data_IF_717365902076
#
_entry.id   IF_717365902076
#
_cell.length_a   1.000
_cell.length_b   1.000
_cell.length_c   1.000
_cell.angle_alpha   90.00
_cell.angle_beta   90.00
_cell.angle_gamma   90.00
#
_symmetry.space_group_name_H-M   'P 1'
#
loop_
_entity.id
_entity.type
_entity.pdbx_description
1 polymer ?
#
# COMPACT_ATOMS: atom_id res chain seq x y z
N UNK A 1 -39.03 19.61 14.52
CA UNK A 1 -38.33 19.10 14.14
C UNK A 1 -36.91 18.09 13.84
N UNK A 2 -36.48 18.88 12.86
CA UNK A 2 -35.49 18.25 12.04
C UNK A 2 -34.71 17.01 12.44
N UNK A 3 -35.16 15.47 12.25
CA UNK A 3 -34.39 13.86 12.85
C UNK A 3 -33.12 14.59 12.04
N UNK A 4 -32.22 14.68 12.37
CA UNK A 4 -30.71 14.66 11.38
C UNK A 4 -30.12 12.88 11.65
N UNK A 5 -30.90 12.35 10.59
CA UNK A 5 -30.53 11.15 10.28
C UNK A 5 -29.00 10.48 10.76
N UNK A 6 -28.54 9.66 11.89
CA UNK A 6 -27.21 9.42 12.16
C UNK A 6 -26.92 8.40 11.16
N UNK A 7 -26.28 8.95 10.24
CA UNK A 7 -25.83 7.68 9.12
C UNK A 7 -25.05 6.46 10.26
N UNK A 8 -25.72 5.77 10.28
CA UNK A 8 -24.98 4.66 10.89
C UNK A 8 -23.41 4.08 10.01
N UNK A 9 -22.86 3.82 10.38
CA UNK A 9 -21.42 3.77 9.92
C UNK A 9 -20.98 2.56 9.02
N UNK A 10 -22.29 1.62 9.07
CA UNK A 10 -22.11 0.20 8.24
C UNK A 10 -22.84 0.00 7.27
N UNK A 11 -24.07 0.82 6.74
CA UNK A 11 -24.69 0.94 5.52
C UNK A 11 -24.55 0.55 4.69
N UNK A 12 -24.62 -0.59 3.93
CA UNK A 12 -23.71 -1.56 2.63
C UNK A 12 -24.74 -0.57 1.71
N UNK A 13 -23.51 -0.38 0.73
CA UNK A 13 -23.28 0.65 -0.32
C UNK A 13 -23.59 -0.46 -1.63
N UNK A 14 -24.79 -0.73 -2.56
CA UNK A 14 -24.83 -0.93 -3.56
C UNK A 14 -24.16 -1.21 -4.54
N UNK A 15 -23.27 -1.97 -5.18
CA UNK A 15 -22.15 -1.84 -6.08
C UNK A 15 -22.88 -2.86 -7.17
N UNK A 16 -22.22 -2.43 -8.41
CA UNK A 16 -22.20 -3.35 -9.40
C UNK A 16 -22.12 -4.78 -9.34
N UNK A 17 -22.95 -5.43 -10.35
CA UNK A 17 -22.88 -6.54 -10.34
C UNK A 17 -23.37 -7.70 -8.75
N UNK A 18 -24.10 -6.97 -7.71
CA UNK A 18 -25.20 -7.67 -6.45
C UNK A 18 -26.26 -8.39 -7.05
N UNK A 19 -26.44 -8.73 -6.19
CA UNK A 19 -27.93 -9.69 -6.33
C UNK A 19 -28.71 -9.26 -5.19
N UNK A 20 -29.62 -8.89 -5.84
CA UNK A 20 -30.94 -8.13 -4.81
C UNK A 20 -32.25 -8.57 -4.99
N UNK A 21 -32.43 -9.30 -3.46
CA UNK A 21 -33.84 -9.66 -3.57
C UNK A 21 -34.73 -8.42 -3.25
N UNK A 22 -35.80 -8.62 -4.08
CA UNK A 22 -36.36 -7.94 -3.97
C UNK A 22 -37.83 -8.35 -3.73
N UNK A 23 -38.47 -7.85 -2.55
CA UNK A 23 -39.70 -8.72 -1.80
C UNK A 23 -40.61 -7.13 -2.19
N UNK A 24 -41.68 -7.10 -2.82
CA UNK A 24 -42.61 -6.65 -3.02
C UNK A 24 -44.01 -6.90 -2.09
N UNK A 25 -44.10 -6.31 -1.07
CA UNK A 25 -45.83 -6.98 -0.18
C UNK A 25 -47.23 -7.04 -1.11
N UNK A 26 -47.61 -7.96 -0.90
CA UNK A 26 -49.20 -8.02 -1.76
C UNK A 26 -48.95 -8.54 -3.05
N UNK A 27 -47.65 -8.27 -3.82
CA UNK A 27 -47.72 -8.03 -4.92
C UNK A 27 -46.31 -9.21 -5.72
N UNK A 28 -46.73 -10.45 -5.60
CA UNK A 28 -45.46 -11.33 -5.62
C UNK A 28 -44.99 -11.50 -6.92
N UNK A 29 -45.47 -10.93 -7.99
CA UNK A 29 -45.32 -10.49 -9.55
C UNK A 29 -44.24 -9.52 -9.82
N UNK A 30 -44.31 -8.99 -8.93
CA UNK A 30 -43.05 -8.31 -9.22
C UNK A 30 -42.03 -8.31 -7.55
N UNK A 31 -42.05 -9.04 -7.42
CA UNK A 31 -40.90 -10.01 -6.20
C UNK A 31 -39.90 -10.76 -6.97
N UNK A 32 -38.76 -10.55 -7.05
CA UNK A 32 -38.28 -11.22 -8.47
C UNK A 32 -36.51 -10.86 -7.58
N UNK A 33 -35.45 -11.65 -7.52
CA UNK A 33 -33.99 -11.64 -7.52
C UNK A 33 -33.36 -10.81 -8.94
N UNK A 34 -32.89 -9.84 -8.57
CA UNK A 34 -32.26 -8.92 -9.66
C UNK A 34 -30.85 -8.97 -9.69
N UNK A 35 -30.24 -8.83 -10.48
CA UNK A 35 -28.62 -8.79 -10.59
C UNK A 35 -28.23 -6.98 -11.09
N UNK A 36 -27.89 -5.85 -10.11
CA UNK A 36 -27.27 -5.01 -10.62
C UNK A 36 -26.13 -5.05 -11.87
N UNK A 37 -26.32 -4.13 -12.84
CA UNK A 37 -26.22 -4.41 -14.09
C UNK A 37 -24.39 -3.48 -13.96
N UNK A 38 -23.81 -3.71 -15.05
CA UNK A 38 -22.67 -2.85 -15.27
C UNK A 38 -22.38 -1.54 -14.89
N UNK A 39 -24.07 -0.72 -15.50
CA UNK A 39 -24.28 0.38 -15.49
C UNK A 39 -25.13 0.81 -14.25
N UNK A 40 -25.06 0.34 -13.54
CA UNK A 40 -25.25 0.23 -11.91
C UNK A 40 -27.25 -0.01 -12.07
N UNK A 41 -27.29 0.10 -12.84
CA UNK A 41 -28.76 -0.01 -12.85
C UNK A 41 -29.85 -1.72 -12.37
N UNK A 42 -31.13 -1.65 -12.00
CA UNK A 42 -31.73 -2.97 -12.27
C UNK A 42 -32.53 -2.43 -13.14
N UNK A 43 -33.06 -4.09 -13.78
CA UNK A 43 -34.53 -3.92 -14.30
C UNK A 43 -35.67 -4.73 -13.49
N UNK A 44 -36.43 -4.29 -13.32
CA UNK A 44 -38.22 -4.58 -12.31
C UNK A 44 -39.05 -5.05 -13.45
N UNK A 45 -39.42 -6.52 -13.23
CA UNK A 45 -40.89 -6.45 -14.13
C UNK A 45 -41.79 -5.59 -14.01
N UNK A 46 -42.27 -5.74 -15.23
CA UNK A 46 -43.90 -4.71 -15.70
C UNK A 46 -43.41 -2.95 -15.46
N UNK A 47 -42.00 -2.65 -14.51
CA UNK A 47 -41.29 -1.42 -14.74
C UNK A 47 -40.41 -1.24 -16.59
N UNK A 48 -41.24 -0.21 -17.15
CA UNK A 48 -40.06 -0.06 -18.40
C UNK A 48 -39.40 0.44 -18.65
N UNK A 49 -38.70 1.15 -17.18
CA UNK A 49 -38.04 2.22 -16.94
C UNK A 49 -36.39 1.55 -15.93
N UNK A 50 -34.97 1.53 -16.52
CA UNK A 50 -34.00 1.04 -15.37
C UNK A 50 -33.75 1.85 -14.76
N UNK A 51 -33.61 1.18 -13.65
CA UNK A 51 -33.69 1.97 -11.99
C UNK A 51 -32.24 1.84 -11.30
N UNK A 52 -31.68 3.00 -11.45
CA UNK A 52 -29.86 2.85 -10.99
C UNK A 52 -30.14 3.31 -9.43
N UNK A 53 -29.54 1.79 -9.00
CA UNK A 53 -29.29 1.44 -7.73
C UNK A 53 -27.90 1.83 -7.24
N UNK A 54 -26.90 1.79 -7.93
CA UNK A 54 -25.52 1.95 -7.98
C UNK A 54 -24.69 2.96 -6.96
N UNK A 55 -24.32 2.67 -5.74
CA UNK A 55 -23.86 3.77 -4.79
C UNK A 55 -25.31 4.33 -3.80
N UNK A 56 -26.37 3.81 -3.86
CA UNK A 56 -27.58 4.01 -2.85
C UNK A 56 -27.23 2.90 -1.77
N UNK A 57 -27.30 3.53 -0.74
CA UNK A 57 -27.77 2.59 0.66
C UNK A 57 -28.88 0.75 0.32
N UNK A 58 -29.26 0.17 0.97
CA UNK A 58 -30.24 -0.29 0.85
C UNK A 58 -31.81 0.30 1.32
N UNK A 59 -31.50 1.00 1.97
CA UNK A 59 -32.76 1.80 2.30
C UNK A 59 -33.04 2.70 1.58
N UNK A 60 -31.94 3.71 0.88
CA UNK A 60 -32.35 4.59 -0.45
C UNK A 60 -32.89 3.93 -1.47
N UNK A 61 -32.46 2.49 -1.71
CA UNK A 61 -32.81 2.08 -2.94
C UNK A 61 -34.26 1.53 -3.14
N UNK A 62 -34.76 0.99 -1.76
CA UNK A 62 -36.30 0.80 -1.30
C UNK A 62 -37.00 1.71 -1.29
N UNK A 63 -36.82 3.11 -0.94
CA UNK A 63 -37.49 4.56 -0.63
C UNK A 63 -37.51 4.39 -2.12
N UNK A 64 -36.17 4.71 -3.27
CA UNK A 64 -36.63 4.95 -4.60
C UNK A 64 -37.46 3.73 -5.17
N UNK A 65 -37.27 2.68 -4.95
CA UNK A 65 -37.87 1.71 -6.05
C UNK A 65 -39.71 2.05 -5.45
N UNK A 66 -40.00 1.81 -4.46
CA UNK A 66 -41.26 2.36 -4.16
C UNK A 66 -42.09 3.35 -4.58
N UNK A 67 -40.70 4.23 -4.95
CA UNK A 67 -41.53 5.47 -5.53
C UNK A 67 -42.04 5.60 -6.79
N UNK A 68 -41.40 4.58 -7.62
CA UNK A 68 -41.29 4.28 -9.06
C UNK A 68 -42.38 3.35 -9.01
N UNK A 69 -42.56 2.64 -8.37
CA UNK A 69 -43.75 1.09 -8.33
C UNK A 69 -45.48 2.08 -8.38
N UNK A 70 -45.10 3.03 -7.51
CA UNK A 70 -45.90 4.47 -6.84
C UNK A 70 -46.46 5.15 -8.14
N UNK A 71 -45.63 5.80 -8.64
CA UNK A 71 -45.48 6.72 -9.95
C UNK A 71 -46.03 6.00 -10.91
N UNK A 72 -45.98 4.50 -11.63
CA UNK A 72 -46.17 3.74 -12.02
C UNK A 72 -47.44 3.38 -12.13
N UNK A 73 -48.05 3.55 -11.51
CA UNK A 73 -49.37 3.09 -11.12
C UNK A 73 -50.00 1.73 -10.60
N UNK A 74 -48.34 0.94 -10.20
CA UNK A 74 -48.23 -0.62 -10.55
C UNK A 74 -48.72 -0.89 -8.96
N UNK A 75 -48.71 -0.45 -7.99
CA UNK A 75 -49.16 0.10 -6.53
C UNK A 75 -49.65 1.17 -6.28
N UNK A 76 -50.82 1.24 -4.94
CA UNK A 76 -50.71 1.95 -4.32
C UNK A 76 -50.07 2.33 -3.49
N UNK A 77 -49.84 1.57 -2.58
CA UNK A 77 -48.69 2.07 -1.72
C UNK A 77 -47.73 0.75 -1.56
N UNK A 78 -46.64 1.27 -1.66
CA UNK A 78 -45.65 0.24 -2.50
C UNK A 78 -44.86 0.08 -1.15
N UNK A 79 -45.05 -1.18 0.01
CA UNK A 79 -43.89 -1.59 0.86
C UNK A 79 -42.79 -2.74 0.29
N UNK A 80 -41.64 -2.03 0.19
CA UNK A 80 -40.84 -3.17 -0.65
C UNK A 80 -39.89 -3.08 0.50
N UNK A 81 -38.89 -4.39 0.57
CA UNK A 81 -37.80 -4.82 1.47
C UNK A 81 -36.89 -5.24 0.34
N UNK A 82 -35.79 -4.74 0.61
CA UNK A 82 -34.67 -5.26 -0.41
C UNK A 82 -33.45 -5.97 0.65
N UNK A 83 -33.14 -6.62 0.02
CA UNK A 83 -32.11 -7.34 1.13
C UNK A 83 -31.14 -8.29 0.10
N UNK A 84 -29.52 -7.42 -0.11
CA UNK A 84 -28.52 -8.22 -1.05
C UNK A 84 -27.86 -9.47 -0.49
N UNK A 85 -27.94 -10.45 -1.54
CA UNK A 85 -28.13 -11.77 -1.49
C UNK A 85 -26.65 -12.37 -1.56
N UNK A 86 -26.03 -11.32 -2.54
CA UNK A 86 -24.67 -11.22 -3.57
C UNK A 86 -24.14 -10.24 -3.51
N UNK A 87 -22.67 -10.34 -2.36
CA UNK A 87 -21.83 -9.21 -2.47
C UNK A 87 -20.99 -9.38 -3.29
N UNK A 88 -21.19 -9.19 -4.74
CA UNK A 88 -19.89 -9.47 -5.59
C UNK A 88 -19.32 -8.41 -6.49
N UNK A 89 -19.50 -6.58 -5.67
CA UNK A 89 -19.68 -5.92 -6.12
C UNK A 89 -17.87 -5.23 -5.69
N UNK A 90 -18.12 -5.67 -4.60
CA UNK A 90 -15.96 -5.55 -3.96
C UNK A 90 -15.77 -6.28 -3.03
N UNK A 91 -14.88 -7.07 -3.71
CA UNK A 91 -14.17 -8.16 -3.36
C UNK A 91 -13.00 -7.47 -2.59
N UNK A 92 -12.28 -8.37 -1.50
CA UNK A 92 -11.02 -7.84 -0.95
C UNK A 92 -9.95 -8.37 -1.71
N UNK A 93 -8.83 -8.20 -1.97
CA UNK A 93 -7.94 -8.44 -2.66
C UNK A 93 -6.36 -8.56 -2.08
N UNK A 94 -5.77 -9.60 -2.08
CA UNK A 94 -4.72 -10.20 -1.17
C UNK A 94 -3.69 -10.13 -2.44
N UNK A 95 -2.70 -9.34 -2.06
CA UNK A 95 -1.14 -9.80 -2.87
C UNK A 95 -0.17 -9.14 -2.11
N UNK A 96 0.83 -9.74 -2.90
CA UNK A 96 1.79 -9.17 -2.65
C UNK A 96 2.46 -10.80 -1.89
N UNK A 97 3.74 -10.70 -1.00
CA UNK A 97 4.31 -11.54 -0.37
C UNK A 97 3.18 -12.80 0.68
N UNK A 98 2.65 -13.28 -0.26
CA UNK A 98 1.34 -14.14 0.60
C UNK A 98 1.99 -15.33 -0.09
N UNK A 99 1.32 -16.84 0.33
CA UNK A 99 1.36 -18.23 -0.25
C UNK A 99 0.72 -18.30 -1.56
N UNK A 100 -0.47 -17.69 -1.50
CA UNK A 100 -1.44 -17.42 -2.53
C UNK A 100 -1.99 -16.69 -2.79
N UNK A 101 -1.89 -15.22 -3.15
CA UNK A 101 -2.42 -14.05 -3.82
C UNK A 101 -3.91 -14.38 -4.48
N UNK A 102 -4.81 -13.88 -3.95
CA UNK A 102 -6.20 -14.42 -4.09
C UNK A 102 -7.06 -13.01 -4.06
N UNK A 103 -8.32 -12.99 -4.75
CA UNK A 103 -9.41 -12.45 -4.38
C UNK A 103 -10.55 -13.26 -3.45
N UNK A 104 -10.66 -12.76 -2.32
CA UNK A 104 -11.53 -12.78 -1.42
C UNK A 104 -12.89 -12.39 -1.46
N UNK A 105 -14.27 -12.67 -1.77
CA UNK A 105 -15.26 -12.65 -1.68
C UNK A 105 -15.93 -12.36 -0.48
N UNK A 106 -16.30 -11.68 0.35
CA UNK A 106 -16.48 -11.59 2.00
C UNK A 106 -18.08 -11.37 2.08
N UNK A 107 -18.57 -12.29 2.42
CA UNK A 107 -20.43 -12.65 2.59
C UNK A 107 -20.46 -11.78 4.66
N UNK A 108 -20.02 -11.83 5.50
CA UNK A 108 -19.64 -11.75 6.36
C UNK A 108 -18.15 -10.80 6.88
N UNK A 109 -18.40 -10.20 7.90
CA UNK A 109 -17.36 -9.14 8.27
C UNK A 109 -16.30 -10.08 8.58
N UNK A 110 -14.93 -9.88 7.90
CA UNK A 110 -13.62 -11.40 8.15
C UNK A 110 -12.90 -10.11 8.40
N UNK A 111 -11.99 -10.60 9.19
CA UNK A 111 -10.59 -9.97 9.88
C UNK A 111 -9.69 -10.16 8.64
N UNK A 112 -8.35 -9.22 8.86
CA UNK A 112 -7.08 -9.14 8.40
C UNK A 112 -6.37 -10.78 8.21
N UNK A 113 -6.10 -11.47 9.87
CA UNK A 113 -5.30 -12.86 9.93
C UNK A 113 -6.50 -13.64 9.05
N UNK A 114 -7.73 -13.78 9.01
CA UNK A 114 -8.84 -14.91 8.78
C UNK A 114 -7.86 -14.98 6.94
N UNK A 115 -8.49 -13.02 6.35
CA UNK A 115 -8.23 -13.37 5.12
C UNK A 115 -7.11 -13.79 4.51
N UNK A 116 -5.54 -13.26 5.67
CA UNK A 116 -4.28 -14.12 5.47
C UNK A 116 -4.36 -15.45 5.08
N UNK A 117 -4.61 -16.06 6.31
CA UNK A 117 -4.76 -17.68 6.71
C UNK A 117 -5.39 -18.11 5.29
N UNK A 118 -6.53 -18.11 4.87
CA UNK A 118 -7.22 -18.34 4.06
C UNK A 118 -6.20 -18.07 2.25
N UNK A 119 -5.44 -17.15 2.26
CA UNK A 119 -4.29 -17.11 1.27
C UNK A 119 -3.13 -17.85 1.54
N UNK A 120 -2.82 -18.78 2.84
CA UNK A 120 -2.38 -19.86 3.02
C UNK A 120 -1.44 -19.30 3.61
N UNK A 121 -0.85 -18.00 4.38
CA UNK A 121 -0.71 -17.33 4.99
C UNK A 121 0.55 -16.65 4.43
N UNK A 122 1.08 -16.50 4.70
CA UNK A 122 2.24 -15.21 4.57
C UNK A 122 3.57 -15.77 3.59
N UNK A 123 4.49 -15.58 2.78
CA UNK A 123 5.64 -16.23 2.01
C UNK A 123 6.68 -16.13 3.27
N UNK A 124 7.97 -16.67 3.15
CA UNK A 124 8.80 -17.02 4.00
C UNK A 124 10.14 -15.77 3.36
N UNK A 125 10.00 -15.11 2.13
CA UNK A 125 10.19 -13.76 2.39
C UNK A 125 9.09 -12.45 2.29
N UNK A 126 8.02 -12.78 3.27
CA UNK A 126 7.19 -11.66 3.39
C UNK A 126 8.25 -10.43 4.75
N UNK A 127 7.69 -9.10 4.46
CA UNK A 127 8.01 -8.21 4.99
C UNK A 127 7.60 -8.73 6.85
N UNK A 128 7.41 -7.82 7.70
CA UNK A 128 7.12 -7.20 8.96
C UNK A 128 5.97 -6.64 9.26
N UNK A 129 5.53 -5.90 7.58
CA UNK A 129 4.06 -5.35 7.89
C UNK A 129 3.10 -5.86 6.90
N UNK A 130 1.77 -5.04 7.11
CA UNK A 130 0.92 -5.33 5.87
C UNK A 130 0.17 -4.06 5.57
N UNK A 131 0.07 -3.29 4.90
CA UNK A 131 -0.61 -2.75 3.99
C UNK A 131 -1.87 -3.05 3.37
N UNK A 132 -3.14 -2.13 4.24
CA UNK A 132 -4.13 -1.91 3.66
C UNK A 132 -5.06 -0.88 3.05
N UNK A 133 -5.05 -1.05 1.65
CA UNK A 133 -5.47 0.40 1.50
C UNK A 133 -6.98 0.48 1.12
N UNK A 134 -7.82 1.11 1.79
CA UNK A 134 -9.52 1.36 1.97
C UNK A 134 -9.65 2.08 0.56
N UNK A 135 -10.43 1.96 -0.39
CA UNK A 135 -10.67 3.10 -1.57
C UNK A 135 -11.78 4.27 -0.68
N UNK A 136 -11.23 5.40 -0.43
CA UNK A 136 -12.19 6.16 -0.09
C UNK A 136 -13.88 6.09 -0.99
N UNK A 137 -14.60 5.67 -0.03
CA UNK A 137 -16.45 6.03 -0.75
C UNK A 137 -15.75 7.50 -1.44
N UNK A 138 -15.47 8.32 -2.49
CA UNK A 138 -15.38 9.58 -3.05
C UNK A 138 -16.70 9.46 -3.11
N UNK A 139 -17.61 10.14 -2.43
CA UNK A 139 -19.01 10.72 -2.35
C UNK A 139 -18.82 11.79 -3.61
N UNK A 140 -19.14 11.44 -4.52
CA UNK A 140 -19.25 13.22 -5.44
C UNK A 140 -19.66 14.40 -4.92
N UNK A 141 -19.02 14.97 -4.32
CA UNK A 141 -19.55 16.34 -4.25
C UNK A 141 -19.96 16.81 -5.25
N UNK A 142 -21.51 17.37 -5.37
CA UNK A 142 -22.24 17.74 -6.26
C UNK A 142 -21.73 18.88 -7.08
N UNK A 143 -20.96 19.35 -7.77
CA UNK A 143 -20.75 20.97 -8.26
C UNK A 143 -22.14 21.80 -7.84
N UNK A 144 -23.42 21.83 -7.75
CA UNK A 144 -24.58 22.40 -7.79
C UNK A 144 -24.53 22.34 -6.87
N UNK A 145 -24.20 23.07 -5.81
CA UNK A 145 -25.02 23.88 -4.67
C UNK A 145 -24.63 25.35 -4.46
N UNK A 146 -25.53 26.25 -5.42
CA UNK A 146 -25.23 27.37 -5.10
C UNK A 146 -25.32 27.61 -3.84
N UNK A 147 -24.05 28.65 -3.46
CA UNK A 147 -23.95 29.06 -1.76
C UNK A 147 -25.27 29.81 -1.36
N UNK A 148 -25.73 29.01 -0.26
CA UNK A 148 -26.77 29.99 0.44
C UNK A 148 -26.74 31.02 0.81
N UNK A 149 -27.43 31.94 0.57
CA UNK A 149 -27.59 33.83 0.89
C UNK A 149 -28.22 33.49 1.76
N UNK A 150 -27.72 33.84 2.87
CA UNK A 150 -28.69 34.27 4.53
C UNK A 150 -29.41 34.78 4.24
N UNK A 151 -30.78 35.28 5.08
CA UNK A 151 -31.80 36.14 5.31
C UNK A 151 -31.38 37.14 6.09
N UNK A 152 -30.74 38.23 5.72
CA UNK A 152 -31.08 38.91 6.45
C UNK A 152 -29.72 40.68 5.73
N UNK A 153 -31.06 41.40 5.09
CA UNK A 153 -30.89 42.78 5.16
C UNK A 153 -31.86 43.50 4.58
N UNK A 154 -32.96 43.94 5.17
CA UNK A 154 -33.54 45.04 4.26
C UNK A 154 -33.98 46.37 4.53
N UNK A 155 -33.09 46.89 3.71
CA UNK A 155 -33.53 48.05 3.05
C UNK A 155 -33.13 49.67 4.13
N UNK A 156 -33.48 50.72 3.58
CA UNK A 156 -34.06 50.57 2.35
C UNK A 156 -33.25 52.51 1.45
N UNK A 157 -33.34 52.66 0.07
CA UNK A 157 -34.00 53.66 -0.51
C UNK A 157 -32.68 55.13 -0.71
N UNK A 158 -31.64 55.12 -1.81
CA UNK A 158 -32.94 56.45 -2.42
C UNK A 158 -31.72 56.53 -3.68
N UNK A 159 -32.66 56.67 -4.75
CA UNK A 159 -32.69 57.84 -6.00
C UNK A 159 -31.38 57.10 -7.09
N UNK A 160 -32.61 56.57 -8.33
CA UNK A 160 -32.31 57.03 -9.22
C UNK A 160 -31.80 58.41 -10.28
N UNK A 161 -31.02 57.90 -11.50
CA UNK A 161 -31.10 59.52 -12.37
C UNK A 161 -29.68 60.25 -12.70
N UNK A 162 -28.81 59.71 -13.68
CA UNK A 162 -27.58 60.65 -14.30
C UNK A 162 -27.24 59.92 -15.38
N UNK A 163 -28.37 59.75 -16.56
CA UNK A 163 -26.89 59.36 -17.94
C UNK A 163 -26.42 60.93 -18.36
N UNK A 164 -25.62 61.48 -19.66
CA UNK A 164 -24.54 60.41 -19.96
C UNK A 164 -23.12 60.76 -20.79
N UNK A 165 -22.35 59.88 -21.04
CA UNK A 165 -21.47 60.78 -22.27
C UNK A 165 -20.32 59.92 -22.71
N UNK A 166 -20.17 59.54 -23.70
CA UNK A 166 -19.14 59.01 -24.41
C UNK A 166 -18.25 60.08 -24.78
N UNK A 167 -16.80 60.32 -25.31
CA UNK A 167 -16.30 59.59 -26.26
C UNK A 167 -14.26 58.99 -26.11
N UNK A 168 -14.25 58.11 -26.62
CA UNK A 168 -12.97 57.56 -27.86
C UNK A 168 -11.49 57.96 -27.15
N UNK A 169 -10.36 57.09 -27.70
CA UNK A 169 -9.47 57.11 -28.52
C UNK A 169 -8.82 56.30 -28.25
N UNK A 170 -8.40 54.93 -29.17
CA UNK A 170 -7.22 55.05 -30.41
C UNK A 170 -5.78 55.21 -29.71
N UNK A 171 -5.20 53.87 -30.55
CA UNK A 171 -4.06 53.43 -30.84
C UNK A 171 -3.16 53.89 -30.37
N UNK A 172 -1.85 53.09 -30.14
CA UNK A 172 -0.32 53.30 -30.39
C UNK A 172 0.71 52.18 -29.79
N UNK A 173 1.17 51.33 -30.69
CA UNK A 173 2.01 50.30 -30.09
C UNK A 173 3.27 51.04 -29.77
N UNK A 174 4.04 50.39 -28.92
CA UNK A 174 5.61 49.74 -28.79
C UNK A 174 6.15 49.74 -27.46
N UNK A 175 7.09 48.57 -27.66
CA UNK A 175 8.21 48.25 -27.53
C UNK A 175 8.67 48.06 -26.26
N UNK A 176 9.01 46.97 -25.21
CA UNK A 176 10.66 46.40 -24.70
C UNK A 176 10.47 47.01 -23.45
N UNK A 177 10.13 45.84 -22.50
CA UNK A 177 11.19 45.57 -21.33
C UNK A 177 10.91 43.89 -20.37
N UNK A 178 11.57 43.56 -20.92
CA UNK A 178 11.79 42.28 -19.53
C UNK A 178 12.68 43.31 -18.44
N UNK A 179 12.43 43.05 -17.27
CA UNK A 179 12.75 41.50 -17.03
C UNK A 179 11.59 40.56 -16.20
N UNK A 180 11.51 39.03 -16.23
CA UNK A 180 11.90 38.61 -14.23
C UNK A 180 11.98 36.79 -14.65
N UNK A 181 13.31 36.48 -14.37
CA UNK A 181 13.58 35.39 -14.40
C UNK A 181 12.91 34.95 -13.05
N UNK A 182 11.29 34.13 -13.12
CA UNK A 182 11.18 33.71 -11.57
C UNK A 182 11.46 32.19 -12.00
N UNK A 183 12.49 31.50 -11.35
CA UNK A 183 12.50 30.44 -10.49
C UNK A 183 11.20 29.12 -10.88
N UNK A 184 11.89 28.15 -11.65
CA UNK A 184 11.48 27.42 -11.91
C UNK A 184 11.77 26.08 -10.28
N UNK A 185 11.42 26.91 -9.10
CA UNK A 185 11.05 26.10 -8.07
C UNK A 185 9.92 24.60 -8.45
N UNK A 186 10.99 23.52 -9.42
CA UNK A 186 10.19 22.32 -9.08
C UNK A 186 9.97 21.74 -8.17
N UNK A 187 8.59 22.33 -7.27
CA UNK A 187 8.51 21.88 -6.38
C UNK A 187 8.21 20.32 -6.22
N UNK A 188 9.15 19.43 -5.37
CA UNK A 188 8.88 18.07 -5.25
C UNK A 188 7.69 17.86 -4.98
N UNK A 189 6.85 17.39 -5.62
CA UNK A 189 5.66 17.12 -5.40
C UNK A 189 6.14 15.45 -4.24
N UNK A 190 5.90 16.27 -2.93
CA UNK A 190 5.51 14.92 -2.02
C UNK A 190 4.22 13.58 -2.63
N UNK A 191 4.74 12.33 -2.71
CA UNK A 191 3.96 11.67 -3.16
C UNK A 191 2.54 11.39 -2.24
N UNK A 192 1.12 11.60 -2.98
CA UNK A 192 0.01 11.84 -2.53
C UNK A 192 -0.10 10.71 -1.22
N UNK A 193 -0.12 11.18 -0.62
CA UNK A 193 -0.44 10.29 1.62
C UNK A 193 -2.05 9.47 0.73
N UNK A 194 -2.18 9.11 0.51
CA UNK A 194 -3.25 7.79 0.58
C UNK A 194 -4.12 8.20 1.73
N UNK A 195 -5.14 8.77 1.76
CA UNK A 195 -5.70 8.87 3.01
C UNK A 195 -6.75 7.77 3.77
N UNK A 196 -6.54 6.43 3.14
CA UNK A 196 -6.92 5.68 3.55
C UNK A 196 -5.92 4.13 3.86
N UNK A 197 -4.83 4.66 3.88
CA UNK A 197 -3.63 3.70 3.81
C UNK A 197 -3.58 2.94 5.41
N UNK A 198 -4.09 1.77 6.17
CA UNK A 198 -3.87 1.17 7.32
C UNK A 198 -2.55 0.29 7.29
N UNK A 199 -1.88 0.61 7.80
CA UNK A 199 0.10 0.17 8.24
C UNK A 199 -0.41 -1.32 9.51
N UNK A 200 -0.36 -2.54 9.30
CA UNK A 200 -0.53 -3.39 10.29
C UNK A 200 0.75 -3.96 10.65
N UNK A 201 0.84 -4.40 11.86
CA UNK A 201 2.71 -5.04 11.92
C UNK A 201 2.11 -6.85 12.51
N UNK A 202 2.58 -6.90 11.93
CA UNK A 202 2.41 -8.71 11.64
C UNK A 202 3.22 -9.62 12.89
N UNK A 203 4.12 -9.29 13.38
CA UNK A 203 5.10 -9.71 14.60
C UNK A 203 3.80 -9.56 15.65
N UNK A 204 3.44 -8.68 15.73
CA UNK A 204 2.18 -8.29 16.73
C UNK A 204 1.31 -9.51 16.84
N UNK A 205 0.59 -9.30 15.52
CA UNK A 205 -0.66 -10.15 15.24
C UNK A 205 -0.19 -11.33 15.32
N UNK A 206 0.83 -12.44 14.67
CA UNK A 206 1.75 -13.75 15.29
C UNK A 206 2.17 -13.94 15.84
N UNK A 207 2.64 -12.93 16.61
CA UNK A 207 4.07 -13.62 17.73
C UNK A 207 3.40 -13.54 19.43
N UNK A 208 2.75 -12.22 19.03
CA UNK A 208 2.18 -12.18 20.80
C UNK A 208 0.57 -12.23 20.94
N UNK A 209 0.35 -12.73 19.60
CA UNK A 209 -0.99 -12.99 19.68
C UNK A 209 -2.10 -12.06 20.51
N UNK A 210 -1.59 -10.86 20.43
CA UNK A 210 -2.38 -9.43 20.68
C UNK A 210 -3.05 -8.89 19.27
N UNK A 211 -4.66 -9.55 19.41
CA UNK A 211 -5.63 -9.25 18.88
C UNK A 211 -6.06 -7.85 18.27
N UNK A 212 -5.45 -6.59 18.89
CA UNK A 212 -5.45 -5.22 18.97
C UNK A 212 -5.95 -5.01 17.73
N UNK A 213 -4.42 -5.28 16.93
CA UNK A 213 -4.33 -4.46 15.36
C UNK A 213 -5.27 -5.18 14.06
N UNK A 214 -5.89 -6.70 14.89
CA UNK A 214 -6.34 -7.16 13.96
C UNK A 214 -7.97 -6.35 13.48
N UNK A 215 -7.40 -5.57 12.47
CA UNK A 215 -8.58 -5.10 11.97
C UNK A 215 -9.54 -5.65 10.89
N UNK A 216 -11.02 -5.41 10.96
CA UNK A 216 -11.45 -5.73 9.88
C UNK A 216 -11.80 -5.22 9.28
N UNK A 217 -11.33 -6.09 7.91
CA UNK A 217 -11.51 -6.04 6.31
C UNK A 217 -12.81 -5.52 6.11
N UNK A 218 -12.79 -4.32 5.00
CA UNK A 218 -14.05 -3.85 4.45
C UNK A 218 -14.05 -3.97 2.75
N UNK A 219 -15.10 -4.70 2.43
CA UNK A 219 -15.18 -4.75 1.06
C UNK A 219 -14.52 -3.69 -0.03
N UNK A 220 -13.68 -4.31 -0.94
CA UNK A 220 -13.51 -3.76 -1.51
C UNK A 220 -11.74 -3.09 -0.98
N UNK A 221 -11.04 -2.78 -0.13
CA UNK A 221 -10.14 -3.60 0.51
C UNK A 221 -8.61 -3.94 -0.13
N UNK A 222 -8.27 -3.49 -0.18
CA UNK A 222 -6.48 -4.23 -0.96
C UNK A 222 -5.76 -4.39 0.26
N UNK A 223 -5.40 -5.60 0.39
CA UNK A 223 -4.10 -6.25 1.42
C UNK A 223 -3.17 -6.44 0.50
N UNK A 224 -2.06 -5.50 1.21
CA UNK A 224 -0.72 -6.00 -0.03
C UNK A 224 0.31 -6.29 1.50
N UNK A 225 1.07 -7.18 0.95
CA UNK A 225 1.84 -7.54 1.77
C UNK A 225 3.62 -7.60 1.15
N UNK A 226 4.19 -6.51 1.69
CA UNK A 226 5.48 -6.34 1.18
C UNK A 226 6.21 -7.04 1.23
N UNK A 227 7.00 -7.96 -0.19
CA UNK A 227 8.27 -8.72 0.20
C UNK A 227 9.41 -7.74 1.03
N UNK A 228 10.22 -8.85 2.10
CA UNK A 228 11.19 -8.64 2.78
C UNK A 228 12.06 -8.01 1.88
N UNK A 229 13.16 -7.09 2.53
CA UNK A 229 14.46 -6.19 2.61
C UNK A 229 15.45 -7.60 2.27
N UNK A 230 16.30 -7.16 1.19
CA UNK A 230 17.85 -7.83 0.59
C UNK A 230 18.42 -7.36 1.54
N UNK A 231 19.48 -7.98 1.96
CA UNK A 231 21.30 -6.97 2.20
C UNK A 231 21.69 -7.88 0.95
N UNK A 232 23.35 -7.10 1.06
CA UNK A 232 24.16 -7.58 0.37
C UNK A 232 25.85 -8.08 1.38
N UNK A 233 25.86 -8.75 1.18
CA UNK A 233 27.55 -9.34 2.01
C UNK A 233 28.71 -9.50 0.65
N UNK A 234 29.67 -9.03 0.94
CA UNK A 234 30.52 -8.84 -0.30
C UNK A 234 31.92 -8.71 0.42
N UNK A 235 33.09 -9.41 -0.48
CA UNK A 235 34.91 -8.99 0.17
C UNK A 235 34.91 -10.71 0.41
N UNK A 236 35.46 -10.68 1.35
CA UNK A 236 36.71 -11.87 1.92
C UNK A 236 35.60 -12.61 2.95
N UNK A 237 34.42 -13.39 2.21
CA UNK A 237 33.30 -13.76 3.06
C UNK A 237 33.22 -15.48 2.15
N UNK A 238 32.68 -16.36 2.60
CA UNK A 238 32.94 -17.33 1.60
C UNK A 238 31.92 -17.42 0.71
N UNK A 239 30.26 -17.05 0.77
CA UNK A 239 29.81 -16.90 -0.14
C UNK A 239 29.06 -15.77 -0.59
N UNK A 240 29.92 -14.53 -1.03
CA UNK A 240 29.54 -13.35 -1.40
C UNK A 240 27.90 -13.40 -2.40
N UNK A 241 27.45 -12.38 -2.19
CA UNK A 241 25.77 -12.19 -2.81
C UNK A 241 24.49 -11.76 -1.93
N UNK A 242 23.52 -11.36 -2.31
CA UNK A 242 22.53 -11.22 -1.59
C UNK A 242 21.77 -12.14 -0.85
N UNK A 243 20.93 -11.70 0.51
CA UNK A 243 20.63 -12.79 1.59
C UNK A 243 19.02 -11.60 1.66
N UNK A 244 18.13 -12.71 1.76
CA UNK A 244 16.63 -12.09 1.87
C UNK A 244 16.59 -11.92 3.30
N UNK A 245 16.12 -10.86 4.18
CA UNK A 245 15.82 -10.90 5.48
C UNK A 245 14.18 -11.27 5.25
N UNK A 246 14.36 -12.52 5.65
CA UNK A 246 13.30 -13.90 6.19
C UNK A 246 13.00 -13.31 7.38
N UNK A 247 11.60 -13.59 7.71
CA UNK A 247 10.67 -12.98 8.36
C UNK A 247 10.74 -14.84 9.71
N UNK A 248 12.03 -14.91 9.65
CA UNK A 248 12.31 -15.98 10.66
C UNK A 248 12.69 -15.66 12.03
N UNK A 249 12.04 -14.96 12.61
CA UNK A 249 11.84 -14.56 14.51
C UNK A 249 12.89 -14.17 15.26
N UNK A 250 13.98 -13.79 13.83
CA UNK A 250 15.14 -13.27 14.42
C UNK A 250 15.96 -12.33 13.46
N UNK A 251 15.91 -10.62 13.80
CA UNK A 251 16.04 -9.88 13.41
C UNK A 251 17.51 -10.23 12.34
N UNK A 252 18.09 -9.76 10.86
CA UNK A 252 18.83 -10.10 10.62
C UNK A 252 20.23 -9.51 10.87
N UNK A 253 21.18 -9.99 11.57
CA UNK A 253 22.31 -9.62 12.39
C UNK A 253 23.52 -9.73 10.98
N UNK A 254 24.51 -9.16 11.43
CA UNK A 254 25.76 -9.08 10.94
C UNK A 254 26.50 -10.48 11.12
N UNK A 255 26.42 -11.23 12.25
CA UNK A 255 26.91 -12.56 12.72
C UNK A 255 26.09 -13.86 12.15
N UNK A 256 24.92 -13.31 12.06
CA UNK A 256 23.59 -14.50 11.04
C UNK A 256 23.82 -14.35 9.67
N UNK A 257 24.24 -12.99 9.30
CA UNK A 257 24.39 -13.21 7.67
C UNK A 257 25.59 -13.80 6.96
N UNK A 258 26.77 -13.35 7.73
CA UNK A 258 27.85 -14.30 7.52
C UNK A 258 27.97 -15.30 7.79
N UNK A 259 27.09 -15.99 9.02
CA UNK A 259 27.13 -17.46 9.02
C UNK A 259 26.19 -17.88 7.88
N UNK A 260 25.27 -17.39 7.44
CA UNK A 260 24.23 -17.73 5.81
C UNK A 260 25.39 -17.33 4.60
N UNK A 261 26.76 -16.48 5.20
CA UNK A 261 27.45 -16.15 3.49
C UNK A 261 28.41 -17.62 3.70
N UNK A 262 28.62 -18.42 4.52
CA UNK A 262 29.59 -19.58 4.85
C UNK A 262 31.38 -19.17 5.69
N UNK A 263 30.69 -17.84 6.51
CA UNK A 263 31.41 -17.33 7.31
C UNK A 263 32.98 -16.36 6.34
N UNK A 264 33.79 -15.97 7.29
CA UNK A 264 34.62 -15.50 6.94
C UNK A 264 35.56 -16.45 6.11
N UNK A 265 36.86 -15.32 5.06
CA UNK A 265 37.58 -15.88 4.30
C UNK A 265 39.14 -15.74 5.68
N UNK A 266 40.09 -16.77 5.26
CA UNK A 266 41.46 -16.83 5.82
C UNK A 266 41.85 -15.62 5.63
N UNK A 267 41.83 -14.97 4.57
CA UNK A 267 42.45 -13.42 4.10
C UNK A 267 41.82 -12.04 4.93
N UNK A 268 40.30 -12.57 5.11
CA UNK A 268 39.21 -11.95 6.18
C UNK A 268 40.21 -10.47 7.10
N UNK A 269 40.02 -9.24 6.79
CA UNK A 269 40.44 -7.96 7.68
C UNK A 269 39.47 -8.30 8.74
N UNK A 270 38.81 -8.85 9.63
CA UNK A 270 37.67 -8.83 10.64
C UNK A 270 37.63 -7.80 11.45
N UNK A 271 38.18 -6.72 11.63
CA UNK A 271 38.80 -5.63 12.43
C UNK A 271 37.84 -4.42 11.64
N UNK A 272 37.61 -4.16 10.51
CA UNK A 272 37.34 -3.50 9.32
C UNK A 272 36.68 -3.75 8.59
N UNK A 273 35.48 -4.28 8.89
CA UNK A 273 34.45 -4.60 8.25
C UNK A 273 33.34 -3.41 8.17
N UNK A 274 32.64 -2.94 7.22
CA UNK A 274 31.74 -1.89 6.75
C UNK A 274 30.61 -2.05 6.54
N UNK A 275 29.42 -1.46 7.15
CA UNK A 275 27.79 -1.37 6.75
C UNK A 275 27.65 -0.39 6.22
N UNK A 276 27.45 -0.44 4.61
CA UNK A 276 26.88 0.65 3.93
C UNK A 276 25.61 0.79 3.91
N UNK A 277 25.11 1.94 4.51
CA UNK A 277 23.75 2.05 4.98
C UNK A 277 23.03 3.35 3.74
N UNK A 278 22.07 3.09 2.83
CA UNK A 278 21.69 4.45 2.36
C UNK A 278 20.14 4.93 3.38
N UNK A 279 20.33 6.06 3.55
CA UNK A 279 18.87 6.94 3.94
C UNK A 279 18.08 7.16 2.91
N UNK A 280 16.96 7.29 3.70
CA UNK A 280 15.78 7.98 2.80
C UNK A 280 16.35 9.05 1.93
N UNK A 281 16.84 10.23 1.97
CA UNK A 281 17.65 10.89 1.20
C UNK A 281 18.91 10.58 -0.26
N UNK A 282 19.26 8.80 0.14
CA UNK A 282 19.35 8.59 -1.00
C UNK A 282 21.15 8.43 -0.46
N UNK A 283 21.71 9.21 0.46
CA UNK A 283 22.61 9.27 0.86
C UNK A 283 23.56 8.15 1.99
N UNK A 284 24.80 7.81 1.35
CA UNK A 284 25.42 7.01 1.90
C UNK A 284 26.16 7.03 3.42
N UNK A 285 25.84 6.37 4.08
CA UNK A 285 26.56 6.35 5.87
C UNK A 285 27.15 5.04 5.95
N UNK A 286 28.44 5.24 6.34
CA UNK A 286 29.38 3.84 6.53
C UNK A 286 29.03 3.83 7.97
N UNK A 287 28.62 2.32 8.51
CA UNK A 287 28.78 2.11 10.01
C UNK A 287 30.03 1.50 10.02
N UNK A 288 31.19 1.62 10.60
CA UNK A 288 32.20 0.69 10.87
C UNK A 288 31.77 -0.48 12.04
N UNK A 289 32.02 -1.96 11.47
CA UNK A 289 31.70 -3.27 12.41
C UNK A 289 33.08 -3.65 12.69
N UNK A 290 33.62 -3.78 13.82
CA UNK A 290 34.43 -4.76 14.26
C UNK A 290 34.12 -6.13 14.49
N UNK A 291 34.23 -7.05 13.41
CA UNK A 291 33.90 -8.03 13.93
C UNK A 291 34.17 -9.38 14.43
N UNK A 292 35.40 -8.71 14.85
CA UNK A 292 36.41 -9.89 15.90
C UNK A 292 36.03 -9.43 17.42
N UNK A 293 35.41 -8.26 17.46
CA UNK A 293 34.96 -8.29 18.74
C UNK A 293 33.04 -8.15 18.98
N UNK A 294 33.04 -8.15 18.05
CA UNK A 294 31.30 -8.63 18.01
C UNK A 294 31.39 -10.06 18.37
N UNK A 295 32.53 -11.17 17.44
CA UNK A 295 32.45 -12.65 17.49
C UNK A 295 33.20 -12.98 19.04
N UNK A 296 34.09 -12.10 19.75
CA UNK A 296 34.24 -12.35 20.68
C UNK A 296 33.00 -12.07 21.82
N UNK A 297 32.36 -11.41 21.89
CA UNK A 297 30.97 -11.01 22.26
C UNK A 297 31.59 -9.64 23.23
N UNK A 298 32.31 -9.06 22.79
CA UNK A 298 33.16 -7.77 23.19
C UNK A 298 32.32 -6.55 22.83
N UNK A 299 31.31 -6.53 21.45
CA UNK A 299 30.62 -5.75 20.64
C UNK A 299 29.13 -5.78 21.21
N UNK A 300 28.66 -5.07 20.94
CA UNK A 300 27.40 -5.97 20.06
C UNK A 300 26.80 -6.18 18.78
N UNK A 301 26.12 -6.94 18.59
CA UNK A 301 25.86 -7.64 17.03
C UNK A 301 24.95 -7.07 16.14
N UNK A 302 25.36 -6.42 15.62
CA UNK A 302 24.94 -4.60 14.50
C UNK A 302 23.30 -5.59 13.79
N UNK A 303 22.56 -5.11 13.85
CA UNK A 303 20.87 -4.84 13.30
C UNK A 303 21.51 -5.05 11.80
N UNK A 304 20.96 -5.82 10.89
CA UNK A 304 21.24 -5.47 9.49
C UNK A 304 19.58 -4.31 8.90
N UNK A 305 19.71 -3.64 8.29
CA UNK A 305 18.62 -3.09 7.32
C UNK A 305 17.93 -3.39 6.00
N UNK A 306 16.91 -3.74 5.30
CA UNK A 306 16.99 -3.55 3.84
C UNK A 306 17.45 -2.72 3.03
N UNK A 307 18.20 -3.04 2.52
CA UNK A 307 19.32 -2.88 1.34
C UNK A 307 20.78 -2.39 1.56
N UNK A 308 21.24 -2.78 2.66
CA UNK A 308 22.53 -2.57 3.91
C UNK A 308 23.33 -3.61 3.06
N UNK A 309 24.29 -3.09 2.91
CA UNK A 309 25.76 -3.98 2.13
C UNK A 309 26.89 -4.14 3.25
N UNK A 310 27.23 -5.09 4.02
CA UNK A 310 28.00 -5.41 4.64
C UNK A 310 29.13 -5.79 3.76
N UNK A 311 30.42 -5.03 4.13
CA UNK A 311 31.50 -5.32 3.23
C UNK A 311 32.52 -5.62 4.28
N UNK A 312 33.09 -7.05 4.12
CA UNK A 312 34.45 -7.47 3.88
C UNK A 312 35.76 -7.42 3.71
N UNK A 313 36.36 -6.06 4.03
CA UNK A 313 37.77 -6.26 3.27
C UNK A 313 38.85 -7.29 3.11
N UNK A 314 39.73 -7.39 1.81
CA UNK A 314 41.44 -8.82 2.61
C UNK A 314 41.73 -7.84 3.45
N UNK A 315 42.62 -8.57 3.99
CA UNK A 315 43.92 -8.39 4.41
C UNK A 315 45.17 -8.18 3.52
N UNK A 316 46.01 -7.22 3.33
CA UNK A 316 47.10 -7.42 2.23
C UNK A 316 48.29 -8.12 2.72
N UNK A 317 48.04 -8.01 4.05
CA UNK A 317 49.37 -9.24 4.59
C UNK A 317 49.04 -10.81 4.70
N UNK A 318 47.32 -11.19 5.13
CA UNK A 318 47.40 -12.43 4.89
C UNK A 318 47.40 -13.22 3.72
N UNK A 319 46.82 -11.82 2.66
CA UNK A 319 46.83 -12.57 0.92
C UNK A 319 48.47 -12.77 0.57
N UNK A 320 49.35 -12.04 0.65
CA UNK A 320 50.52 -11.98 0.50
C UNK A 320 51.27 -13.03 1.13
N UNK A 321 51.39 -13.46 2.28
CA UNK A 321 51.49 -14.53 3.23
C UNK A 321 50.87 -15.62 2.36
N UNK A 322 49.97 -16.21 2.19
CA UNK A 322 49.24 -17.20 1.48
C UNK A 322 49.90 -17.27 -0.14
N UNK A 323 50.41 -16.34 -0.84
CA UNK A 323 50.65 -16.55 -2.23
C UNK A 323 52.45 -17.17 -2.14
N UNK A 324 53.07 -16.69 -0.55
CA UNK A 324 54.38 -16.71 -0.47
C UNK A 324 54.40 -18.78 0.02
N UNK A 325 53.69 -19.59 0.37
CA UNK A 325 53.89 -20.13 1.11
C UNK A 325 53.78 -21.07 -0.35
N UNK A 326 52.41 -21.15 -1.12
CA UNK A 326 52.55 -21.93 -2.76
C UNK A 326 53.70 -21.64 -3.31
N UNK A 327 54.50 -20.39 -3.37
CA UNK A 327 55.73 -20.71 -4.03
C UNK A 327 56.83 -21.17 -3.08
N UNK A 328 56.93 -21.42 -2.09
CA UNK A 328 57.41 -22.43 -1.01
C UNK A 328 57.79 -23.76 -1.24
N UNK A 329 56.62 -24.05 -2.04
CA UNK A 329 56.34 -25.63 -2.13
C UNK A 329 57.42 -25.88 -3.70
N UNK A 330 56.59 -25.00 -4.68
CA UNK A 330 57.22 -24.86 -5.53
C UNK A 330 59.41 -25.21 -5.86
N UNK A 331 59.62 -24.47 -4.73
CA UNK A 331 61.25 -24.28 -4.80
C UNK A 331 61.74 -25.45 -3.72
N UNK A 332 60.95 -26.27 -3.08
CA UNK A 332 61.32 -27.01 -2.36
C UNK A 332 61.63 -28.72 -2.99
N UNK A 333 60.80 -28.78 -4.09
CA UNK A 333 61.12 -30.12 -5.15
C UNK A 333 62.47 -29.71 -6.13
N UNK A 334 62.64 -28.60 -6.40
CA UNK A 334 63.56 -28.32 -7.19
C UNK A 334 65.21 -28.60 -6.40
N UNK A 335 64.94 -28.44 -4.99
CA UNK A 335 66.30 -28.42 -4.32
C UNK A 335 66.82 -30.01 -4.13
N UNK A 336 65.18 -30.59 -3.55
CA UNK A 336 65.62 -32.18 -3.45
C UNK A 336 66.00 -32.99 -4.48
N UNK A 337 65.85 -32.50 -5.85
CA UNK A 337 66.26 -33.36 -7.00
C UNK A 337 67.59 -33.07 -6.97
N UNK A 338 67.84 -31.81 -7.22
CA UNK A 338 69.83 -31.63 -7.27
C UNK A 338 70.77 -32.67 -6.30
N UNK A 339 70.22 -32.64 -4.93
CA UNK A 339 71.00 -32.88 -4.32
C UNK A 339 71.40 -34.79 -4.87
N UNK A 340 69.93 -35.52 -4.98
CA UNK A 340 69.80 -36.85 -5.52
C UNK A 340 70.77 -37.19 -7.18
N UNK A 341 70.84 -36.39 -7.55
CA UNK A 341 71.67 -36.55 -9.19
C UNK A 341 72.97 -36.55 -9.01
N UNK A 342 73.74 -35.82 -7.78
CA UNK A 342 74.97 -35.68 -7.52
C UNK A 342 75.61 -36.63 -6.71
N UNK A 343 75.30 -37.70 -6.36
CA UNK A 343 76.18 -38.76 -5.42
C UNK A 343 76.43 -40.31 -6.46
#
# INVERSE_FOLDING_TARGET
MSAAARIMQHDYVIGNGDLLDIEVFDVKELSREVRVSQTGSIGMPLVPVRLHVAGLTEVQAEQKISEVLESNGLVSHAEVSLSVKERKSKPITVVGAVAHPMVYQADRPVTLLEVLAEAGGVANDAGDTVIVNRPSQDTPSDPSEPPAIGPEDLAPAAASAGSPAHPSQESGSTAAAVPNTSSNSSAIADPPVLKNTITVNLNELMETGDATNNIILQAGDIVTVPHSGIVYVLGAVGRPGGFVLANDRGQMTTLKVLALAGGLNSTAKRDHAVIVRKDTQGQQHEVAVDLKKVMARQAEDVQLQPSDILYVPDSAAKKAMLRTVELGIALGTGVALYRVAYR
#
